data_IF_592385066162
#
_entry.id   IF_592385066162
#
_cell.length_a   1.000
_cell.length_b   1.000
_cell.length_c   1.000
_cell.angle_alpha   90.00
_cell.angle_beta   90.00
_cell.angle_gamma   90.00
#
_symmetry.space_group_name_H-M   'P 1'
#
loop_
_entity.id
_entity.type
_entity.pdbx_description
1 polymer ?
#
# COMPACT_ATOMS: atom_id res chain seq x y z
N UNK A 1 5.48 -9.04 -5.43
CA UNK A 1 3.99 -9.13 -5.90
C UNK A 1 4.68 -8.67 -7.57
N UNK A 2 3.00 -8.48 -8.64
CA UNK A 2 3.70 -8.29 -9.81
C UNK A 2 3.13 -6.76 -10.16
N UNK A 3 3.38 -6.34 -11.62
CA UNK A 3 2.38 -4.69 -12.12
C UNK A 3 1.48 -5.13 -11.78
N UNK A 4 0.41 -3.82 -11.49
CA UNK A 4 -0.71 -3.69 -11.07
C UNK A 4 -1.22 -2.87 -12.38
N UNK A 5 -2.13 -3.47 -13.14
CA UNK A 5 -3.07 -2.60 -14.35
C UNK A 5 -4.14 -2.35 -13.44
N UNK A 6 -4.71 -0.73 -13.83
CA UNK A 6 -6.06 -0.25 -13.71
C UNK A 6 -5.96 1.18 -13.26
N UNK A 7 -6.42 1.97 -12.31
CA UNK A 7 -6.54 3.55 -12.02
C UNK A 7 -5.50 4.02 -11.19
N UNK A 8 -4.40 4.43 -11.66
CA UNK A 8 -3.66 5.19 -10.78
C UNK A 8 -4.21 5.86 -9.79
N UNK A 9 -4.88 6.68 -10.07
CA UNK A 9 -4.92 8.25 -9.11
C UNK A 9 -5.73 7.81 -8.06
N UNK A 10 -4.87 8.33 -7.32
CA UNK A 10 -5.35 8.34 -5.75
C UNK A 10 -3.88 7.54 -5.55
N UNK A 11 -3.30 6.35 -5.71
CA UNK A 11 -2.57 5.41 -5.18
C UNK A 11 -1.43 6.59 -4.17
N UNK A 12 -0.85 7.22 -4.85
CA UNK A 12 -0.25 8.23 -3.71
C UNK A 12 -0.84 8.98 -2.84
N UNK A 13 -2.05 9.27 -2.82
CA UNK A 13 -2.71 9.89 -1.37
C UNK A 13 -2.69 8.89 -0.82
N UNK A 14 -3.27 7.42 -1.42
CA UNK A 14 -3.31 6.25 -0.35
C UNK A 14 -1.74 5.59 0.20
N UNK A 15 -0.59 6.08 -0.66
CA UNK A 15 0.42 5.26 0.09
C UNK A 15 0.92 6.51 1.48
N UNK A 16 0.55 8.01 1.25
CA UNK A 16 0.51 9.09 2.10
C UNK A 16 -0.04 8.36 3.49
N UNK A 17 -1.58 8.45 3.52
CA UNK A 17 -2.19 7.67 4.42
C UNK A 17 -1.99 6.65 5.33
N UNK A 18 -1.18 5.67 4.38
CA UNK A 18 -1.00 4.21 4.99
C UNK A 18 0.44 4.34 5.65
N UNK A 19 1.23 5.16 5.29
CA UNK A 19 2.46 5.98 6.07
C UNK A 19 1.96 7.07 7.37
N UNK A 20 0.96 7.72 7.10
CA UNK A 20 0.61 8.38 8.35
C UNK A 20 -0.60 7.16 9.38
N UNK A 21 -1.27 7.20 9.19
CA UNK A 21 -1.79 5.74 9.82
C UNK A 21 -1.01 4.86 10.84
N UNK A 22 0.21 4.45 10.08
CA UNK A 22 1.15 3.62 10.86
C UNK A 22 1.97 4.38 11.72
N UNK A 23 2.17 5.85 11.79
CA UNK A 23 2.67 6.67 12.50
C UNK A 23 1.47 6.75 13.77
N UNK A 24 0.53 7.37 13.56
CA UNK A 24 -0.85 7.23 14.69
C UNK A 24 -1.07 5.82 15.78
N UNK A 25 -0.65 4.80 14.59
CA UNK A 25 -0.87 3.35 15.14
C UNK A 25 0.33 2.95 16.08
N UNK A 26 1.33 3.98 15.77
CA UNK A 26 2.15 3.07 16.46
C UNK A 26 3.12 1.57 15.75
N UNK A 27 2.84 1.97 14.47
CA UNK A 27 3.02 0.84 13.67
C UNK A 27 4.48 0.52 13.32
N UNK A 28 5.41 -0.46 13.74
CA UNK A 28 7.09 -0.42 13.02
C UNK A 28 7.45 -0.20 11.66
N UNK A 29 8.31 0.43 11.34
CA UNK A 29 8.85 1.13 9.79
C UNK A 29 7.97 -0.17 9.12
N UNK A 30 9.01 -1.56 8.85
CA UNK A 30 8.79 -2.36 8.08
C UNK A 30 7.39 -2.96 7.63
N UNK A 31 6.77 -2.94 8.27
CA UNK A 31 5.56 -3.11 8.53
C UNK A 31 4.45 -1.64 8.25
N UNK A 32 4.59 -0.91 8.49
CA UNK A 32 4.02 0.50 7.81
C UNK A 32 4.40 0.60 6.29
N UNK A 33 5.55 0.18 5.56
CA UNK A 33 5.96 0.29 5.08
C UNK A 33 5.05 -0.63 3.60
N UNK A 34 4.87 -1.97 4.00
CA UNK A 34 4.35 -2.92 3.91
C UNK A 34 2.64 -2.51 3.55
N UNK A 35 1.75 -2.19 4.30
CA UNK A 35 1.03 -1.48 4.59
C UNK A 35 0.56 -0.24 3.58
N UNK A 36 1.13 0.42 3.29
CA UNK A 36 1.62 2.01 2.72
C UNK A 36 1.24 1.26 1.05
N UNK A 37 2.37 0.67 0.83
CA UNK A 37 2.57 -0.69 -0.22
C UNK A 37 2.02 -1.08 -1.15
N UNK A 38 0.82 -1.94 -0.31
CA UNK A 38 -0.27 -2.60 -0.11
C UNK A 38 -1.66 -1.98 -0.58
N UNK A 39 -1.88 -0.76 0.09
CA UNK A 39 -2.64 0.38 0.27
C UNK A 39 -2.72 0.53 -1.43
N UNK A 40 -1.47 1.12 -1.68
CA UNK A 40 -1.42 1.89 -2.90
C UNK A 40 -1.49 0.95 -4.17
N UNK A 41 -1.01 -0.32 -4.00
CA UNK A 41 -1.05 -0.96 -5.15
C UNK A 41 -3.32 -1.33 -5.30
N UNK A 42 -3.65 -1.64 -3.89
CA UNK A 42 -4.83 -1.79 -3.93
C UNK A 42 -5.85 -0.82 -4.36
N UNK A 43 -4.99 0.31 -4.36
CA UNK A 43 -5.94 1.86 -5.29
C UNK A 43 -5.94 1.66 -6.25
N UNK A 44 -5.02 1.47 -6.79
CA UNK A 44 -4.81 0.91 -8.39
C UNK A 44 -6.12 0.14 -9.12
N UNK A 45 -6.53 -1.09 -7.91
CA UNK A 45 -7.75 -2.08 -8.82
C UNK A 45 -8.88 -1.12 -8.66
N UNK A 46 -9.01 -0.30 -8.11
CA UNK A 46 -10.31 0.67 -8.02
C UNK A 46 -10.69 1.26 -8.87
N UNK A 47 -11.76 1.28 -9.31
CA UNK A 47 -12.32 2.26 -10.41
C UNK A 47 -12.21 3.62 -9.97
N UNK A 48 -12.69 3.75 -8.76
CA UNK A 48 -12.62 5.24 -8.51
C UNK A 48 -11.44 5.36 -7.35
N UNK A 49 -11.10 7.03 -7.73
CA UNK A 49 -10.27 7.15 -7.35
C UNK A 49 -10.26 7.30 -5.64
N UNK A 50 -9.19 7.30 -4.78
CA UNK A 50 -9.20 7.01 -3.31
C UNK A 50 -9.97 5.94 -2.81
N UNK A 51 -11.12 5.14 -3.43
CA UNK A 51 -10.88 4.00 -3.02
C UNK A 51 -9.78 3.10 -3.79
N UNK A 52 -10.07 1.70 -2.44
CA UNK A 52 -8.98 0.40 -2.81
C UNK A 52 -9.85 -0.57 -2.62
N UNK A 53 -9.31 -1.78 -3.80
CA UNK A 53 -10.02 -2.95 -3.36
C UNK A 53 -9.65 -3.87 -2.38
N UNK A 54 -10.18 -4.10 -1.36
CA UNK A 54 -10.25 -4.72 0.20
C UNK A 54 -9.71 -6.03 -0.33
N UNK A 55 -9.75 -7.02 -1.06
CA UNK A 55 -9.70 -8.25 -1.59
C UNK A 55 -8.07 -8.32 -1.74
N UNK A 56 -7.90 -6.89 -2.77
CA UNK A 56 -6.20 -7.39 -3.22
C UNK A 56 -5.86 -6.63 -2.17
N UNK A 57 -6.22 -5.51 -1.25
CA UNK A 57 -5.44 -5.16 -0.08
C UNK A 57 -4.61 -6.09 0.68
N UNK A 58 -5.79 -7.05 1.40
CA UNK A 58 -5.13 -8.29 1.66
C UNK A 58 -4.40 -9.19 1.32
N UNK A 59 -4.66 -9.65 0.05
CA UNK A 59 -3.85 -10.64 -0.79
C UNK A 59 -2.13 -9.71 -0.40
N UNK A 60 -2.08 -8.81 -0.89
CA UNK A 60 -1.49 -7.44 -0.98
C UNK A 60 -0.14 -7.52 0.17
N UNK A 61 -0.77 -7.32 1.55
CA UNK A 61 -0.42 -7.54 2.80
C UNK A 61 0.35 -8.55 3.39
N UNK A 62 0.28 -9.57 2.58
CA UNK A 62 0.92 -10.98 2.59
C UNK A 62 2.03 -11.23 1.59
N UNK A 63 2.09 -10.38 0.20
CA UNK A 63 2.91 -10.32 -0.44
C UNK A 63 3.92 -9.56 -0.76
N UNK A 64 3.92 -8.37 -0.04
CA UNK A 64 4.81 -6.99 0.27
C UNK A 64 6.05 -7.60 0.54
N UNK A 65 7.27 -7.50 0.47
CA UNK A 65 8.68 -7.96 0.84
C UNK A 65 9.14 -6.45 1.14
N UNK A 66 9.69 -6.06 2.26
CA UNK A 66 10.67 -4.85 2.97
C UNK A 66 12.00 -5.16 3.19
N UNK A 67 12.83 -4.82 2.25
CA UNK A 67 14.41 -5.41 2.84
C UNK A 67 15.20 -3.87 2.42
N UNK A 68 16.26 -4.28 3.54
CA UNK A 68 16.95 -2.84 4.07
C UNK A 68 18.20 -2.81 2.53
N UNK A 69 18.19 -2.08 2.03
CA UNK A 69 19.25 -1.76 1.57
C UNK A 69 20.89 -1.46 1.96
N UNK A 70 21.81 -2.29 1.50
CA UNK A 70 22.91 -2.41 1.94
C UNK A 70 23.44 -1.13 1.46
N UNK A 71 24.41 -0.43 2.35
CA UNK A 71 25.28 0.65 1.55
C UNK A 71 25.70 0.71 0.74
#
# INVERSE_FOLDING_TARGET
PAPVRGNPTGAGDSAVAGLLSGVVDGTPWPDRLTRAVALSAATVLSPVAGEFDAGAYEELLGRVKVTEEAP
#
